data_IF_837881853656
#
_entry.id   IF_837881853656
#
_cell.length_a   1.000
_cell.length_b   1.000
_cell.length_c   1.000
_cell.angle_alpha   90.00
_cell.angle_beta   90.00
_cell.angle_gamma   90.00
#
_symmetry.space_group_name_H-M   'P 1'
#
loop_
_entity.id
_entity.type
_entity.pdbx_description
1 polymer ?
#
# COMPACT_ATOMS: atom_id res chain seq x y z
N UNK A 1 45.43 28.58 16.62
CA UNK A 1 44.05 27.97 17.35
C UNK A 1 43.33 27.78 16.32
N UNK A 2 42.65 27.11 16.19
CA UNK A 2 41.60 26.66 14.80
C UNK A 2 40.52 25.98 15.73
N UNK A 3 38.82 27.25 15.51
CA UNK A 3 37.87 26.83 16.28
C UNK A 3 37.28 26.08 15.00
N UNK A 4 37.17 24.49 15.72
CA UNK A 4 36.35 23.57 14.98
C UNK A 4 34.88 23.80 15.82
N UNK A 5 34.17 24.50 14.77
CA UNK A 5 32.41 24.54 14.99
C UNK A 5 31.76 22.92 15.04
N UNK A 6 31.77 22.79 16.39
CA UNK A 6 30.43 21.36 16.07
C UNK A 6 29.63 21.45 15.52
N UNK A 7 28.68 20.65 14.68
CA UNK A 7 27.57 20.59 14.29
C UNK A 7 26.96 20.09 15.44
N UNK A 8 25.66 20.28 15.46
CA UNK A 8 24.73 19.58 16.63
C UNK A 8 24.13 18.50 15.18
N UNK A 9 24.04 17.73 15.63
CA UNK A 9 23.28 16.64 14.65
C UNK A 9 21.53 16.92 15.13
N UNK A 10 20.85 16.54 14.24
CA UNK A 10 19.69 16.87 14.22
C UNK A 10 18.57 15.36 14.77
N UNK A 11 17.58 15.79 15.73
CA UNK A 11 17.51 14.40 16.24
C UNK A 11 16.68 13.70 15.47
N UNK A 12 16.51 12.71 15.04
CA UNK A 12 16.06 11.90 14.33
C UNK A 12 14.31 11.82 14.73
N UNK A 13 13.74 12.35 13.34
CA UNK A 13 12.41 12.23 13.02
C UNK A 13 11.12 11.26 13.43
N UNK A 14 11.55 10.19 14.22
CA UNK A 14 11.02 8.50 13.72
C UNK A 14 9.60 9.30 14.67
N UNK A 15 9.66 9.74 15.91
CA UNK A 15 8.90 10.05 16.70
C UNK A 15 7.43 10.81 16.41
N UNK A 16 7.87 11.71 15.05
CA UNK A 16 6.98 12.64 14.41
C UNK A 16 6.14 12.05 13.24
N UNK A 17 6.52 10.86 12.83
CA UNK A 17 5.47 9.90 11.44
C UNK A 17 4.80 9.08 12.47
N UNK A 18 5.38 8.21 13.43
CA UNK A 18 4.50 7.53 14.78
C UNK A 18 3.25 7.77 15.25
N UNK A 19 3.53 9.10 15.75
CA UNK A 19 2.68 10.22 16.04
C UNK A 19 1.32 10.12 14.89
N UNK A 20 2.12 10.88 13.91
CA UNK A 20 1.02 11.14 12.57
C UNK A 20 0.06 9.65 12.58
N UNK A 21 0.77 8.84 12.17
CA UNK A 21 -0.01 7.46 11.95
C UNK A 21 -0.85 6.76 13.12
N UNK A 22 -0.57 7.34 14.06
CA UNK A 22 -1.56 6.51 15.20
C UNK A 22 -2.47 7.59 15.06
N UNK A 23 -2.69 8.76 14.60
CA UNK A 23 -3.58 10.12 14.75
C UNK A 23 -4.36 9.83 14.07
N UNK A 24 -3.79 9.33 12.55
CA UNK A 24 -4.70 8.82 11.30
C UNK A 24 -5.69 7.30 11.47
N UNK A 25 -4.65 6.62 12.24
CA UNK A 25 -5.57 5.33 12.59
C UNK A 25 -6.96 5.55 13.83
N UNK A 26 -6.39 6.32 14.13
CA UNK A 26 -8.01 6.45 15.12
C UNK A 26 -8.94 7.29 14.35
N UNK A 27 -8.42 8.36 13.67
CA UNK A 27 -9.42 9.37 12.77
C UNK A 27 -10.16 8.37 11.92
N UNK A 28 -9.53 7.31 11.28
CA UNK A 28 -9.99 6.22 10.30
C UNK A 28 -10.65 5.24 11.05
N UNK A 29 -10.34 4.71 12.10
CA UNK A 29 -11.14 3.52 13.04
C UNK A 29 -12.52 4.47 13.21
N UNK A 30 -12.56 5.68 13.74
CA UNK A 30 -13.96 6.31 14.21
C UNK A 30 -14.97 6.10 13.17
N UNK A 31 -14.41 6.78 11.75
CA UNK A 31 -15.03 7.12 10.52
C UNK A 31 -15.24 5.62 9.69
N UNK A 32 -14.97 4.80 10.04
CA UNK A 32 -15.14 3.00 9.84
C UNK A 32 -16.37 2.53 10.77
N UNK A 33 -16.41 2.82 11.70
CA UNK A 33 -17.95 2.63 12.43
C UNK A 33 -19.36 3.19 11.97
N UNK A 34 -18.90 4.51 11.08
CA UNK A 34 -20.00 5.02 10.39
C UNK A 34 -20.20 4.01 9.34
N UNK A 35 -19.51 3.04 8.88
CA UNK A 35 -19.85 2.59 7.22
C UNK A 35 -20.03 1.28 7.88
N UNK A 36 -20.13 0.78 9.07
CA UNK A 36 -20.81 -0.78 9.53
C UNK A 36 -21.90 -0.79 9.04
N UNK A 37 -22.79 0.41 9.04
CA UNK A 37 -24.40 0.47 8.57
C UNK A 37 -24.80 0.12 7.04
N UNK A 38 -23.46 -0.75 6.46
CA UNK A 38 -23.62 -1.47 5.23
C UNK A 38 -23.46 0.03 4.04
N UNK A 39 -23.36 0.93 4.20
CA UNK A 39 -23.33 2.22 3.43
C UNK A 39 -22.43 2.74 3.14
N UNK A 40 -21.39 3.34 1.73
CA UNK A 40 -20.21 4.17 1.77
C UNK A 40 -20.24 4.95 2.43
N UNK A 41 -19.55 5.93 2.43
CA UNK A 41 -19.49 7.46 3.26
C UNK A 41 -19.52 7.96 1.79
N UNK A 42 -20.48 9.09 2.32
CA UNK A 42 -20.98 9.97 1.48
C UNK A 42 -19.56 11.01 1.10
N UNK A 43 -19.21 11.43 -0.73
CA UNK A 43 -18.18 11.68 -0.81
C UNK A 43 -18.26 13.42 0.05
N UNK A 44 -17.45 13.72 0.22
CA UNK A 44 -16.92 14.60 1.30
C UNK A 44 -17.45 16.18 0.61
N UNK A 45 -18.58 16.86 1.40
CA UNK A 45 -18.87 18.48 0.98
C UNK A 45 -18.07 19.53 1.65
N UNK A 46 -17.06 20.03 0.36
CA UNK A 46 -16.17 20.86 1.24
C UNK A 46 -15.10 21.18 0.64
N UNK A 47 -14.32 21.45 1.92
CA UNK A 47 -12.50 21.36 1.62
C UNK A 47 -12.15 19.80 1.79
N UNK A 48 -11.39 19.61 0.43
CA UNK A 48 -10.99 17.81 0.95
C UNK A 48 -10.32 17.78 1.90
N UNK A 49 -10.72 16.37 2.41
CA UNK A 49 -10.07 16.03 3.57
C UNK A 49 -10.25 14.54 3.44
N UNK A 50 -8.41 14.24 3.42
CA UNK A 50 -8.12 13.33 3.44
C UNK A 50 -8.12 11.93 3.76
N UNK A 51 -8.35 11.92 5.01
CA UNK A 51 -8.91 10.33 5.48
C UNK A 51 -10.33 10.16 5.11
N UNK A 52 -11.24 11.27 5.06
CA UNK A 52 -12.73 10.96 4.90
C UNK A 52 -12.72 10.33 3.54
N UNK A 53 -11.49 10.76 2.52
CA UNK A 53 -11.45 10.47 1.11
C UNK A 53 -11.24 8.92 1.20
N UNK A 54 -10.16 8.92 1.89
CA UNK A 54 -9.17 7.56 1.58
C UNK A 54 -9.97 6.37 2.58
N UNK A 55 -10.76 6.69 3.95
CA UNK A 55 -11.83 5.69 3.89
C UNK A 55 -12.69 4.76 3.08
N UNK A 56 -13.70 6.70 2.20
CA UNK A 56 -14.64 6.11 1.02
C UNK A 56 -13.68 5.46 0.11
N UNK A 57 -12.75 5.36 -0.30
CA UNK A 57 -12.21 4.80 -1.42
C UNK A 57 -11.57 3.44 -0.97
N UNK A 58 -11.43 2.95 0.36
CA UNK A 58 -11.03 1.49 0.84
C UNK A 58 -12.02 1.13 1.01
N UNK A 59 -13.67 1.43 1.22
CA UNK A 59 -15.05 0.86 0.98
C UNK A 59 -15.54 0.54 -0.16
N UNK A 60 -14.72 1.01 -1.54
CA UNK A 60 -14.81 0.87 -3.03
C UNK A 60 -14.14 -0.28 -3.17
N UNK A 61 -13.02 -0.49 -2.36
CA UNK A 61 -11.78 -1.39 -2.94
C UNK A 61 -12.38 -2.51 -2.10
N UNK A 62 -13.11 -2.50 -1.37
CA UNK A 62 -13.44 -3.97 -0.40
C UNK A 62 -14.63 -4.55 -1.19
N UNK A 63 -15.54 -3.32 -2.32
CA UNK A 63 -16.41 -3.77 -3.25
C UNK A 63 -15.89 -4.62 -4.56
N UNK A 64 -14.52 -3.92 -4.62
CA UNK A 64 -14.21 -4.57 -6.10
C UNK A 64 -13.30 -5.98 -5.72
N UNK A 65 -12.69 -6.02 -4.70
CA UNK A 65 -12.22 -7.20 -4.21
C UNK A 65 -13.02 -8.13 -4.36
N UNK A 66 -14.51 -8.00 -3.80
CA UNK A 66 -15.49 -8.78 -3.24
C UNK A 66 -15.92 -9.35 -4.68
N UNK A 67 -16.17 -8.66 -5.77
CA UNK A 67 -16.46 -8.44 -7.49
C UNK A 67 -15.45 -9.07 -7.63
N UNK A 68 -13.80 -9.04 -7.79
CA UNK A 68 -12.80 -10.03 -8.48
C UNK A 68 -12.68 -11.70 -7.94
N UNK A 69 -13.44 -11.57 -6.39
CA UNK A 69 -13.52 -12.98 -6.45
C UNK A 69 -14.53 -13.55 -6.46
N UNK A 70 -15.84 -13.22 -7.07
CA UNK A 70 -16.94 -13.44 -7.12
C UNK A 70 -16.57 -13.93 -8.80
N UNK A 71 -16.62 -12.98 -8.98
CA UNK A 71 -16.12 -13.65 -11.20
C UNK A 71 -15.08 -14.47 -11.25
N UNK A 72 -14.33 -13.96 -10.09
CA UNK A 72 -13.02 -15.15 -10.42
C UNK A 72 -12.07 -14.46 -11.54
N UNK A 73 -11.96 -13.11 -11.32
CA UNK A 73 -11.25 -12.22 -12.13
C UNK A 73 -9.25 -12.42 -11.37
N UNK A 74 -8.70 -11.97 -12.42
CA UNK A 74 -7.43 -11.73 -12.06
C UNK A 74 -6.60 -10.57 -12.28
N UNK A 75 -6.29 -10.21 -11.13
CA UNK A 75 -5.24 -8.44 -10.95
C UNK A 75 -4.49 -8.38 -10.59
N UNK A 76 -3.50 -7.57 -11.63
CA UNK A 76 -2.45 -7.31 -11.02
C UNK A 76 -2.14 -5.72 -11.16
N UNK A 77 -1.67 -4.83 -10.14
CA UNK A 77 -1.19 -4.14 -10.25
C UNK A 77 0.30 -3.38 -9.66
N UNK A 78 1.18 -2.60 -10.63
CA UNK A 78 2.74 -2.85 -10.74
C UNK A 78 2.55 -1.42 -9.88
N UNK A 79 3.67 -1.32 -8.71
CA UNK A 79 4.20 -0.21 -8.02
C UNK A 79 5.84 -0.02 -8.71
N UNK A 80 5.64 0.83 -9.91
CA UNK A 80 7.24 1.78 -10.10
C UNK A 80 7.23 3.04 -9.93
N UNK A 81 8.50 3.67 -9.80
CA UNK A 81 9.01 4.72 -9.61
C UNK A 81 10.33 4.82 -8.55
N UNK A 82 10.82 5.92 -8.51
CA UNK A 82 12.05 6.38 -7.96
C UNK A 82 12.08 6.08 -6.73
N UNK A 83 12.89 5.91 -6.12
CA UNK A 83 13.31 6.06 -4.74
C UNK A 83 12.42 7.31 -3.58
N UNK A 84 11.94 6.64 -2.57
CA UNK A 84 11.13 7.85 -1.87
C UNK A 84 9.92 8.35 -3.01
N UNK A 85 9.41 7.64 -3.71
CA UNK A 85 8.71 7.96 -4.22
C UNK A 85 7.06 8.22 -3.81
N UNK A 86 6.91 7.27 -2.30
CA UNK A 86 5.80 7.46 -1.93
C UNK A 86 5.11 5.64 -2.47
N UNK A 87 5.82 5.01 -2.82
CA UNK A 87 5.20 3.45 -3.19
C UNK A 87 4.83 2.65 -2.33
N UNK A 88 5.10 2.36 -1.34
CA UNK A 88 5.19 1.53 0.04
C UNK A 88 4.24 2.19 0.55
N UNK A 89 3.79 3.23 1.12
CA UNK A 89 2.57 4.55 1.53
C UNK A 89 1.41 4.02 0.77
N UNK A 90 1.62 4.15 -0.78
CA UNK A 90 0.06 3.92 -1.19
C UNK A 90 -0.31 2.55 -1.44
N UNK A 91 0.56 1.20 -1.71
CA UNK A 91 0.52 0.04 -1.29
C UNK A 91 0.00 -0.58 -0.23
N UNK A 92 0.62 0.13 1.39
CA UNK A 92 0.04 0.06 2.57
C UNK A 92 -1.46 0.76 2.76
N UNK A 93 -1.49 2.09 1.97
CA UNK A 93 -3.63 2.14 2.18
C UNK A 93 -4.52 1.42 1.01
N UNK A 94 -3.69 0.92 0.12
CA UNK A 94 -4.95 -0.18 -0.33
C UNK A 94 -4.77 -1.25 0.18
N UNK A 95 -3.90 -1.99 0.96
CA UNK A 95 -3.93 -3.26 1.36
C UNK A 95 -4.15 -3.37 2.57
N UNK A 96 -4.04 -2.32 3.34
CA UNK A 96 -4.87 -2.16 4.86
C UNK A 96 -6.26 -2.41 5.29
N UNK A 97 -7.00 -1.86 4.28
CA UNK A 97 -8.85 -2.48 4.02
C UNK A 97 -8.98 -3.39 3.19
N UNK A 98 -8.23 -4.65 2.77
CA UNK A 98 -8.59 -5.67 2.11
C UNK A 98 -7.81 -7.06 2.72
N UNK A 99 -8.62 -8.01 2.34
CA UNK A 99 -8.29 -9.68 2.88
C UNK A 99 -7.16 -9.84 2.32
N UNK A 100 -6.35 -10.09 3.41
CA UNK A 100 -4.63 -10.89 2.66
C UNK A 100 -5.00 -12.18 2.24
N UNK A 101 -6.02 -12.66 2.42
CA UNK A 101 -6.12 -14.18 1.31
C UNK A 101 -6.41 -13.82 -0.29
N UNK A 102 -6.95 -12.85 -0.64
CA UNK A 102 -7.35 -12.43 -1.80
C UNK A 102 -6.76 -11.29 -2.60
N UNK A 103 -6.21 -10.19 -1.30
CA UNK A 103 -5.39 -9.47 -2.20
C UNK A 103 -3.48 -9.76 -1.16
N UNK A 104 -3.20 -10.23 -2.14
CA UNK A 104 -1.45 -10.40 -1.14
C UNK A 104 -0.31 -9.26 -2.28
N UNK A 105 0.82 -9.14 -1.27
CA UNK A 105 2.03 -7.91 -1.93
C UNK A 105 2.91 -8.90 -2.20
N UNK A 106 3.87 -8.48 -3.64
CA UNK A 106 5.00 -9.46 -3.57
C UNK A 106 6.21 -7.96 -3.90
N UNK A 107 6.99 -8.73 -2.98
CA UNK A 107 8.22 -7.34 -2.60
C UNK A 107 9.42 -8.64 -2.99
N UNK A 108 10.12 -8.96 -4.16
CA UNK A 108 11.44 -9.13 -4.59
C UNK A 108 12.33 -8.64 -4.06
N UNK A 109 13.37 -9.12 -3.05
CA UNK A 109 14.89 -8.47 -3.09
C UNK A 109 15.65 -9.04 -4.99
N UNK A 110 16.75 -8.70 -4.55
CA UNK A 110 17.59 -8.59 -5.53
C UNK A 110 17.91 -10.22 -6.01
N UNK A 111 17.63 -10.42 -7.16
CA UNK A 111 17.50 -12.12 -7.84
C UNK A 111 19.03 -12.54 -7.19
N UNK A 112 18.49 -13.81 -6.37
CA UNK A 112 19.66 -15.37 -6.08
C UNK A 112 20.33 -15.45 -7.89
N UNK A 113 21.64 -15.62 -7.25
CA UNK A 113 22.39 -16.66 -8.49
C UNK A 113 21.61 -17.40 -9.59
N UNK A 114 20.78 -18.36 -8.36
CA UNK A 114 20.41 -19.44 -8.99
C UNK A 114 18.56 -18.44 -10.48
N UNK A 115 18.65 -17.42 -9.51
CA UNK A 115 17.64 -17.00 -10.36
C UNK A 115 18.03 -15.64 -11.51
N UNK A 116 19.06 -15.51 -11.19
CA UNK A 116 20.08 -14.98 -12.22
C UNK A 116 20.59 -15.67 -13.54
N UNK A 117 20.67 -17.10 -13.32
CA UNK A 117 20.50 -18.20 -14.52
C UNK A 117 19.35 -18.68 -14.98
N UNK A 118 18.25 -17.93 -14.55
CA UNK A 118 17.20 -18.68 -14.97
C UNK A 118 16.33 -17.71 -16.04
N UNK A 119 15.42 -17.82 -16.78
CA UNK A 119 14.81 -17.07 -17.87
C UNK A 119 14.19 -15.87 -16.53
N UNK A 120 14.34 -14.45 -16.73
CA UNK A 120 14.43 -12.91 -16.09
C UNK A 120 12.67 -13.01 -15.62
N UNK A 121 11.86 -13.57 -16.24
CA UNK A 121 10.17 -13.29 -15.87
C UNK A 121 9.56 -14.78 -14.68
N UNK A 122 10.43 -15.71 -14.57
CA UNK A 122 10.79 -16.69 -14.25
C UNK A 122 9.81 -16.98 -12.65
N UNK A 123 11.22 -16.05 -12.27
CA UNK A 123 10.72 -15.55 -10.74
C UNK A 123 9.44 -15.19 -10.57
N UNK A 124 8.67 -14.03 -11.21
CA UNK A 124 7.68 -13.03 -10.94
C UNK A 124 6.53 -14.02 -11.40
N UNK A 125 6.51 -14.97 -12.59
CA UNK A 125 5.52 -15.39 -13.02
C UNK A 125 4.62 -16.72 -11.98
N UNK A 126 5.61 -16.72 -11.38
CA UNK A 126 5.14 -17.67 -9.85
C UNK A 126 4.26 -16.58 -8.97
N UNK A 127 4.02 -15.63 -9.12
CA UNK A 127 4.06 -14.95 -8.50
C UNK A 127 2.53 -14.11 -8.69
N UNK A 128 2.03 -14.64 -9.94
CA UNK A 128 1.30 -14.01 -10.76
C UNK A 128 -0.69 -14.47 -9.67
N UNK A 129 -1.74 -13.44 -10.44
CA UNK A 129 -2.66 -14.08 -10.02
C UNK A 129 -3.28 -15.14 -10.04
N UNK A 130 -4.06 -16.46 -8.93
CA UNK A 130 -5.07 -17.07 -9.53
C UNK A 130 -6.07 -16.79 -9.63
N UNK A 131 -7.22 -17.69 -10.03
CA UNK A 131 -8.61 -17.01 -10.14
C UNK A 131 -9.13 -16.71 -8.84
N UNK A 132 -9.64 -15.29 -8.73
CA UNK A 132 -10.34 -14.53 -8.14
C UNK A 132 -9.48 -13.95 -6.89
N UNK A 133 -7.79 -13.94 -7.69
CA UNK A 133 -6.69 -13.23 -6.68
C UNK A 133 -6.35 -11.32 -7.05
N UNK A 134 -5.63 -10.94 -6.34
CA UNK A 134 -5.09 -9.52 -6.93
C UNK A 134 -3.77 -9.53 -5.94
N UNK A 135 -3.35 -9.59 -6.97
CA UNK A 135 -1.46 -9.33 -6.69
C UNK A 135 -1.13 -7.71 -7.09
N UNK A 136 -0.45 -7.40 -5.49
CA UNK A 136 0.59 -5.90 -5.67
C UNK A 136 1.52 -6.21 -5.65
N UNK A 137 2.68 -5.69 -6.68
CA UNK A 137 3.97 -5.93 -7.10
C UNK A 137 4.45 -4.63 -6.17
N UNK A 138 5.00 -4.80 -5.31
CA UNK A 138 6.37 -3.89 -4.76
C UNK A 138 7.60 -3.68 -5.46
N UNK A 139 7.89 -2.89 -6.64
CA UNK A 139 8.50 -2.95 -7.81
C UNK A 139 8.03 -4.64 -8.54
N UNK A 140 8.67 -5.03 -9.57
CA UNK A 140 8.25 -5.69 -10.72
C UNK A 140 9.37 -5.75 -12.05
N UNK A 141 9.22 -6.92 -12.91
CA UNK A 141 9.94 -7.46 -14.15
C UNK A 141 10.63 -5.59 -14.81
N UNK A 142 10.18 -4.69 -14.23
CA UNK A 142 10.48 -3.05 -14.91
C UNK A 142 11.96 -2.77 -13.71
N UNK A 143 12.59 -3.88 -12.98
CA UNK A 143 13.62 -3.46 -12.74
C UNK A 143 14.75 -3.90 -13.77
#
# INVERSE_FOLDING_TARGET
>A
MTHKTKRKARPETTGGELRRDAKETVDKEQRWHVVGDGKPPKKPKGRYKYVDELVRLQFELLKLQEWVRLEGLKVVVIFEGRDAAGKGGAIKRISESLNPRICRIVALGTPTERERGQWYFQRYVAHLPARGEMVLFDRSWYN
#
